data_IF_043113238882
#
_entry.id   IF_043113238882
#
_cell.length_a   1.000
_cell.length_b   1.000
_cell.length_c   1.000
_cell.angle_alpha   90.00
_cell.angle_beta   90.00
_cell.angle_gamma   90.00
#
_symmetry.space_group_name_H-M   'P 1'
#
loop_
_entity.id
_entity.type
_entity.pdbx_description
1 polymer ?
#
# COMPACT_ATOMS: atom_id res chain seq x y z
N UNK A 1 -0.05 22.04 -9.25
CA UNK A 1 -0.30 23.11 -10.13
C UNK A 1 2.05 23.40 -9.47
N UNK A 2 2.25 23.35 -8.70
CA UNK A 2 3.91 24.25 -8.71
C UNK A 2 4.93 23.43 -9.29
N UNK A 3 4.55 21.95 -9.13
CA UNK A 3 5.58 20.95 -9.60
C UNK A 3 5.48 21.38 -10.88
N UNK A 4 4.35 21.13 -11.80
CA UNK A 4 4.66 21.09 -13.43
C UNK A 4 4.65 22.21 -14.11
N UNK A 5 4.77 23.36 -13.24
CA UNK A 5 5.16 24.48 -13.50
C UNK A 5 6.40 24.38 -13.59
N UNK A 6 7.39 24.10 -13.04
CA UNK A 6 8.46 23.51 -12.64
C UNK A 6 9.32 22.45 -13.65
N UNK A 7 8.41 21.73 -13.54
CA UNK A 7 8.89 20.62 -14.27
C UNK A 7 8.38 20.00 -15.75
N UNK A 8 7.43 20.85 -15.95
CA UNK A 8 6.66 21.10 -17.04
C UNK A 8 5.95 19.75 -17.52
N UNK A 9 5.94 18.30 -16.85
CA UNK A 9 4.96 17.74 -16.92
C UNK A 9 5.51 16.95 -15.57
N UNK A 10 3.91 15.85 -15.64
CA UNK A 10 3.93 15.10 -14.41
C UNK A 10 3.59 13.24 -14.78
N UNK A 11 4.15 12.55 -15.18
CA UNK A 11 4.54 11.06 -15.66
C UNK A 11 3.62 10.38 -14.36
N UNK A 12 4.64 10.45 -13.95
CA UNK A 12 4.55 9.46 -12.43
C UNK A 12 4.16 10.12 -11.09
N UNK A 13 3.05 9.64 -10.24
CA UNK A 13 2.70 9.76 -9.12
C UNK A 13 2.93 8.58 -7.97
N UNK A 14 3.99 9.46 -6.89
CA UNK A 14 3.89 7.89 -5.76
C UNK A 14 3.37 9.07 -4.86
N UNK A 15 2.27 7.84 -4.24
CA UNK A 15 1.44 7.55 -2.53
C UNK A 15 2.30 7.43 -1.60
N UNK A 16 3.46 7.88 -1.18
CA UNK A 16 4.70 6.91 0.32
C UNK A 16 4.19 7.38 0.91
N UNK A 17 3.38 8.64 1.98
CA UNK A 17 3.28 9.27 3.03
C UNK A 17 1.96 8.57 3.88
N UNK A 18 2.25 7.57 4.99
CA UNK A 18 1.56 6.82 5.70
C UNK A 18 2.30 7.25 6.90
N UNK A 19 0.69 6.87 7.93
CA UNK A 19 1.74 6.75 9.89
C UNK A 19 0.89 5.48 9.86
N UNK A 20 0.98 4.92 11.34
CA UNK A 20 0.83 3.95 11.98
C UNK A 20 1.04 3.80 13.32
N UNK A 21 -0.26 3.58 13.76
CA UNK A 21 -0.24 3.46 15.33
C UNK A 21 -0.90 2.21 15.69
N UNK A 22 0.43 1.64 16.47
CA UNK A 22 0.30 -0.04 17.01
C UNK A 22 -0.70 -0.16 18.93
N UNK A 23 -1.22 -1.22 19.16
CA UNK A 23 -1.41 -1.46 20.39
C UNK A 23 -2.79 -1.94 19.94
N UNK A 24 -3.19 -2.58 21.21
CA UNK A 24 -4.55 -2.85 20.92
C UNK A 24 -5.68 -1.77 20.67
N UNK A 25 -6.56 -2.17 20.13
CA UNK A 25 -7.76 -0.85 19.57
C UNK A 25 -8.28 -0.24 20.76
N UNK A 26 -8.92 -1.29 22.04
CA UNK A 26 -9.38 -0.22 22.97
C UNK A 26 -8.86 0.68 24.22
N UNK A 27 -7.11 0.67 23.62
CA UNK A 27 -6.15 1.49 24.54
C UNK A 27 -5.65 2.28 23.54
N UNK A 28 -6.08 2.38 22.04
CA UNK A 28 -5.97 3.60 21.46
C UNK A 28 -6.68 4.41 21.23
N UNK A 29 -6.40 6.17 21.32
CA UNK A 29 -7.03 7.02 20.95
C UNK A 29 -8.01 7.25 19.93
N UNK A 30 -8.60 7.76 19.56
CA UNK A 30 -9.72 7.48 18.24
C UNK A 30 -9.16 8.36 17.42
N UNK A 31 -8.71 9.72 17.66
CA UNK A 31 -7.90 10.77 17.11
C UNK A 31 -6.72 10.27 16.28
N UNK A 32 -5.91 8.54 17.06
CA UNK A 32 -4.96 8.07 16.73
C UNK A 32 -5.70 7.63 14.99
N UNK A 33 -6.85 6.70 15.79
CA UNK A 33 -7.56 5.98 14.27
C UNK A 33 -7.74 6.76 13.21
N UNK A 34 -8.69 8.15 13.31
CA UNK A 34 -8.98 9.17 12.29
C UNK A 34 -7.88 9.71 11.91
N UNK A 35 -6.73 9.89 12.63
CA UNK A 35 -5.72 10.60 11.80
C UNK A 35 -4.67 9.66 10.88
N UNK A 36 -5.03 8.03 11.19
CA UNK A 36 -4.49 6.95 10.47
C UNK A 36 -5.19 7.04 9.16
N UNK A 37 -6.30 6.91 9.03
CA UNK A 37 -7.50 7.06 7.67
C UNK A 37 -7.46 8.85 7.08
N UNK A 38 -7.25 9.56 7.67
CA UNK A 38 -6.86 11.00 7.29
C UNK A 38 -5.53 11.06 6.19
N UNK A 39 -4.48 10.50 6.82
CA UNK A 39 -3.15 10.57 6.18
C UNK A 39 -3.19 9.45 5.06
N UNK A 40 -3.30 8.16 5.73
CA UNK A 40 -3.29 6.69 4.63
C UNK A 40 -4.19 6.90 3.48
N UNK A 41 -5.32 7.01 4.00
CA UNK A 41 -6.50 7.08 2.42
C UNK A 41 -6.51 8.56 1.92
N UNK A 42 -7.27 9.50 2.55
CA UNK A 42 -7.36 10.45 2.18
C UNK A 42 -6.32 11.08 1.36
N UNK A 43 -4.58 11.29 2.13
CA UNK A 43 -3.75 11.39 1.55
C UNK A 43 -3.76 10.55 -0.14
N UNK A 44 -4.10 10.09 -0.19
CA UNK A 44 -3.70 8.92 -1.31
C UNK A 44 -4.91 9.26 -2.28
N UNK A 45 -6.16 9.48 -1.92
CA UNK A 45 -7.25 10.04 -2.57
C UNK A 45 -6.91 11.17 -2.99
N UNK A 46 -6.66 12.32 -2.70
CA UNK A 46 -5.83 13.87 -2.54
C UNK A 46 -4.90 13.46 -3.73
N UNK A 47 -4.09 13.19 -3.52
CA UNK A 47 -2.84 12.93 -4.29
C UNK A 47 -3.75 12.25 -5.77
N UNK A 48 -3.98 11.44 -5.92
CA UNK A 48 -4.86 10.73 -7.25
C UNK A 48 -5.37 11.88 -8.12
N UNK A 49 -6.32 12.58 -7.15
CA UNK A 49 -7.34 13.38 -7.91
C UNK A 49 -6.81 14.56 -8.27
N UNK A 50 -5.77 15.45 -7.25
CA UNK A 50 -4.73 16.02 -7.87
C UNK A 50 -4.26 16.45 -8.63
N UNK A 51 -3.48 14.81 -9.57
CA UNK A 51 -2.59 14.45 -10.36
C UNK A 51 -3.36 14.32 -11.24
N UNK A 52 -4.56 14.23 -11.71
CA UNK A 52 -5.25 13.20 -12.57
C UNK A 52 -5.05 14.16 -14.15
N UNK A 53 -5.36 15.79 -14.01
CA UNK A 53 -5.71 16.40 -15.04
C UNK A 53 -4.16 16.82 -15.78
N UNK A 54 -3.11 16.40 -15.41
CA UNK A 54 -1.44 16.36 -15.57
C UNK A 54 -1.52 14.73 -16.09
N UNK A 55 -1.77 14.05 -15.20
CA UNK A 55 -1.30 12.98 -15.54
C UNK A 55 -2.15 12.28 -17.13
N UNK A 56 -3.05 12.79 -17.33
CA UNK A 56 -3.70 12.45 -18.44
C UNK A 56 -3.62 13.46 -19.76
N UNK A 57 -2.11 14.01 -20.19
CA UNK A 57 -1.47 15.05 -20.67
C UNK A 57 -0.73 14.56 -21.10
N UNK A 58 0.46 13.20 -20.02
CA UNK A 58 1.23 12.76 -20.57
C UNK A 58 1.45 11.17 -21.13
N UNK A 59 2.46 11.19 -22.19
CA UNK A 59 2.38 10.05 -23.19
C UNK A 59 2.60 8.83 -22.23
N UNK A 60 3.62 8.78 -20.99
CA UNK A 60 3.61 7.91 -20.20
C UNK A 60 2.73 8.36 -18.50
N UNK A 61 1.87 7.71 -17.95
CA UNK A 61 1.33 8.30 -16.93
C UNK A 61 1.11 6.97 -15.97
N UNK A 62 1.57 7.05 -14.54
CA UNK A 62 1.28 5.79 -13.98
C UNK A 62 1.33 6.61 -12.49
N UNK A 63 0.23 5.65 -11.40
CA UNK A 63 0.59 6.22 -10.03
C UNK A 63 0.80 4.87 -9.34
N UNK A 64 1.82 4.77 -8.46
CA UNK A 64 2.04 4.00 -7.06
C UNK A 64 1.70 4.25 -5.77
N UNK A 65 0.90 3.63 -5.56
CA UNK A 65 0.63 3.42 -3.62
C UNK A 65 1.06 2.39 -2.83
N UNK A 66 1.63 3.17 -1.99
CA UNK A 66 2.38 2.47 -0.98
C UNK A 66 1.34 2.01 0.20
N UNK A 67 0.81 0.34 -0.31
CA UNK A 67 0.21 -0.09 0.33
C UNK A 67 0.95 -1.14 1.59
N UNK A 68 0.20 -2.05 2.07
CA UNK A 68 0.97 -2.96 2.56
C UNK A 68 0.27 -4.54 2.63
N UNK A 69 1.54 -5.69 3.12
CA UNK A 69 0.68 -6.70 3.09
C UNK A 69 -0.22 -7.08 4.29
N UNK A 70 -0.34 -5.89 5.12
CA UNK A 70 -1.58 -5.52 5.88
C UNK A 70 -3.15 -5.68 5.38
N UNK A 71 -3.02 -5.18 3.96
CA UNK A 71 -3.79 -5.32 2.95
C UNK A 71 -4.29 -6.33 2.86
N UNK A 72 -3.74 -8.18 3.54
CA UNK A 72 -3.96 -9.08 2.99
C UNK A 72 -4.82 -9.76 3.97
N UNK A 73 -4.50 -9.12 5.04
CA UNK A 73 -5.09 -9.73 6.65
C UNK A 73 -5.33 -8.48 7.49
N UNK A 74 -6.64 -8.54 7.99
CA UNK A 74 -6.91 -7.43 9.35
C UNK A 74 -5.81 -7.78 10.25
N UNK A 75 -4.79 -7.18 10.82
CA UNK A 75 -3.82 -7.25 11.70
C UNK A 75 -4.55 -6.78 13.16
N UNK A 76 -4.45 -7.68 14.43
CA UNK A 76 -4.47 -6.92 16.02
C UNK A 76 -3.35 -6.32 15.79
N UNK A 77 -3.73 -5.38 17.05
CA UNK A 77 -2.71 -3.80 17.04
C UNK A 77 -2.15 -3.40 16.15
N UNK A 78 -2.92 -3.72 14.47
CA UNK A 78 -2.70 -3.02 13.82
C UNK A 78 -3.93 -2.38 12.85
N UNK A 79 -5.54 -2.64 13.65
CA UNK A 79 -6.77 -2.39 13.05
C UNK A 79 -6.70 -1.22 12.00
N UNK A 80 -6.86 0.14 12.53
CA UNK A 80 -7.05 1.22 11.75
C UNK A 80 -5.78 1.29 10.58
N UNK A 81 -4.59 0.48 10.68
CA UNK A 81 -3.29 0.55 9.74
C UNK A 81 -4.06 -0.09 8.72
N UNK A 82 -4.36 -1.61 9.31
CA UNK A 82 -4.57 -2.67 8.60
C UNK A 82 -6.17 -2.26 7.48
N UNK A 83 -6.79 -1.56 8.07
CA UNK A 83 -8.16 -0.63 7.20
C UNK A 83 -7.87 -0.02 6.57
N UNK A 84 -6.56 1.26 6.70
CA UNK A 84 -6.31 2.04 6.03
C UNK A 84 -5.41 1.51 4.16
N UNK A 85 -4.23 0.41 4.49
CA UNK A 85 -4.03 -0.73 3.26
C UNK A 85 -5.03 -1.35 3.03
N UNK A 86 -6.41 -1.95 2.99
CA UNK A 86 -7.16 -2.03 2.38
C UNK A 86 -8.21 -1.03 1.75
N UNK A 87 -8.30 -0.23 2.46
CA UNK A 87 -8.50 1.03 1.44
C UNK A 87 -7.75 1.60 0.06
N UNK A 88 -6.70 1.47 0.65
CA UNK A 88 -5.48 1.90 -0.32
C UNK A 88 -5.39 0.70 -1.64
N UNK A 89 -6.16 -0.54 -1.43
CA UNK A 89 -5.50 -1.47 -2.60
C UNK A 89 -6.97 -1.51 -3.60
N UNK A 90 -8.07 -1.16 -2.52
CA UNK A 90 -9.68 -0.74 -2.97
C UNK A 90 -9.53 0.46 -4.26
N UNK A 91 -9.02 1.36 -3.41
CA UNK A 91 -8.87 2.35 -4.84
C UNK A 91 -7.84 2.49 -5.44
N UNK A 92 -6.53 1.31 -5.75
CA UNK A 92 -6.40 1.05 -6.66
C UNK A 92 -6.50 0.60 -7.76
N UNK A 93 -7.52 -0.75 -7.34
CA UNK A 93 -8.03 -1.29 -7.91
C UNK A 93 -9.06 -0.52 -8.81
N UNK A 94 -9.76 -0.09 -8.11
CA UNK A 94 -10.96 1.03 -8.82
C UNK A 94 -10.26 2.04 -9.53
N UNK A 95 -9.39 2.76 -9.45
CA UNK A 95 -8.61 3.10 -10.31
C UNK A 95 -8.10 2.96 -11.61
N UNK A 96 -7.11 2.10 -11.20
CA UNK A 96 -6.58 1.06 -12.36
C UNK A 96 -7.60 1.19 -13.59
N UNK A 97 -8.96 0.41 -13.08
CA UNK A 97 -9.71 -0.09 -13.97
C UNK A 97 -9.87 1.16 -14.43
N UNK A 98 -10.74 2.11 -13.69
CA UNK A 98 -11.87 3.45 -13.87
C UNK A 98 -10.91 4.30 -15.35
N UNK A 99 -8.91 4.10 -14.79
CA UNK A 99 -8.48 5.71 -16.20
C UNK A 99 -8.16 4.60 -16.74
N UNK A 100 -7.94 3.04 -17.10
CA UNK A 100 -7.38 2.87 -18.49
C UNK A 100 -8.21 3.32 -19.72
N UNK A 101 -8.74 4.42 -19.52
CA UNK A 101 -9.51 5.00 -20.84
C UNK A 101 -8.53 5.92 -20.96
N UNK A 102 -7.73 6.37 -20.27
CA UNK A 102 -6.71 7.38 -20.16
C UNK A 102 -5.46 6.77 -20.42
N UNK A 103 -4.91 5.52 -20.07
CA UNK A 103 -3.34 5.05 -20.55
C UNK A 103 -2.99 5.41 -19.07
N UNK A 104 -3.81 5.83 -18.19
CA UNK A 104 -3.19 5.60 -16.93
C UNK A 104 -3.23 4.41 -16.04
N UNK A 105 -2.09 3.95 -15.75
CA UNK A 105 -1.56 2.76 -14.98
C UNK A 105 -1.61 3.28 -13.55
N UNK A 106 -2.33 2.37 -12.69
CA UNK A 106 -2.58 2.45 -11.14
C UNK A 106 -2.23 1.28 -10.34
N UNK A 107 -1.24 1.29 -9.75
CA UNK A 107 -0.76 -0.10 -9.04
C UNK A 107 -0.27 0.21 -7.20
N UNK A 108 -0.41 -0.84 -6.96
CA UNK A 108 -0.06 -1.16 -5.80
C UNK A 108 1.31 -1.85 -5.50
N UNK A 109 2.23 -0.86 -4.33
CA UNK A 109 3.06 -1.70 -3.59
C UNK A 109 3.17 -2.13 -2.30
N UNK A 110 3.06 -3.46 -1.82
CA UNK A 110 2.71 -4.04 -0.61
C UNK A 110 3.43 -4.57 -0.14
N UNK A 111 4.31 -4.00 0.57
CA UNK A 111 5.65 -4.60 1.63
C UNK A 111 5.23 -5.64 2.90
N UNK A 112 5.87 -6.28 3.35
CA UNK A 112 5.78 -7.22 4.64
C UNK A 112 6.31 -5.58 5.77
N UNK A 113 6.76 -6.18 6.46
CA UNK A 113 7.62 -4.84 7.75
C UNK A 113 9.09 -4.51 7.31
N UNK A 114 8.95 -3.50 7.07
CA UNK A 114 10.43 -2.82 6.47
C UNK A 114 10.94 -2.02 7.64
N UNK A 115 12.45 -2.17 7.44
CA UNK A 115 13.50 -1.42 8.62
C UNK A 115 12.93 0.05 8.64
N UNK A 116 12.54 0.67 8.97
CA UNK A 116 12.29 1.64 9.15
C UNK A 116 11.76 2.36 10.96
N UNK A 117 11.86 3.79 10.88
CA UNK A 117 11.26 4.49 12.55
C UNK A 117 9.99 3.88 12.60
N UNK A 118 9.17 3.62 11.83
CA UNK A 118 7.73 3.20 12.03
C UNK A 118 7.69 1.53 12.60
N UNK A 119 8.36 1.23 12.35
CA UNK A 119 8.30 -0.42 12.90
C UNK A 119 9.39 -0.41 14.43
N UNK A 120 10.32 0.62 14.35
CA UNK A 120 11.18 0.43 15.56
C UNK A 120 10.32 0.61 16.94
N UNK A 121 9.40 0.99 17.12
CA UNK A 121 8.56 1.23 18.41
C UNK A 121 7.36 0.56 18.43
N UNK A 122 6.99 -0.68 17.27
CA UNK A 122 5.97 -1.66 17.04
C UNK A 122 5.83 -2.72 18.21
N UNK A 123 4.83 -2.77 18.51
CA UNK A 123 4.83 -3.81 20.05
C UNK A 123 3.60 -4.82 19.08
N UNK A 124 3.31 -5.30 17.95
CA UNK A 124 2.51 -5.91 17.31
C UNK A 124 3.56 -7.16 17.00
N UNK A 125 2.92 -8.31 17.82
CA UNK A 125 3.19 -9.90 17.33
C UNK A 125 3.63 -10.06 16.37
N UNK A 126 2.39 -9.74 15.43
CA UNK A 126 2.97 -10.56 13.92
C UNK A 126 4.29 -10.04 13.38
N UNK A 127 5.15 -8.64 13.57
CA UNK A 127 6.31 -8.44 13.38
C UNK A 127 7.45 -9.41 14.18
N UNK A 128 7.23 -9.48 15.59
CA UNK A 128 8.01 -10.55 16.38
C UNK A 128 8.15 -12.14 15.45
N UNK A 129 6.87 -12.30 14.78
CA UNK A 129 6.35 -14.25 14.17
C UNK A 129 7.16 -13.86 12.64
N UNK A 130 6.70 -12.91 12.01
CA UNK A 130 7.53 -12.69 10.42
C UNK A 130 8.85 -12.07 10.34
N UNK A 131 9.13 -11.54 11.17
CA UNK A 131 10.20 -10.65 11.38
C UNK A 131 10.85 -9.42 10.33
N UNK A 132 11.67 -8.78 10.76
CA UNK A 132 11.59 -7.19 9.59
C UNK A 132 12.99 -7.64 8.75
N UNK A 133 12.83 -8.09 7.24
CA UNK A 133 13.50 -8.48 6.73
C UNK A 133 14.18 -7.68 5.41
N UNK A 134 13.26 -6.87 4.86
CA UNK A 134 13.09 -5.54 4.08
C UNK A 134 14.04 -5.05 4.68
N UNK A 135 14.48 -4.20 3.60
CA UNK A 135 14.89 -2.36 3.84
C UNK A 135 14.08 -1.61 2.87
N UNK A 136 14.78 0.16 3.53
CA UNK A 136 13.91 1.26 2.37
C UNK A 136 14.10 0.97 0.92
N UNK A 137 15.03 0.82 1.20
CA UNK A 137 16.01 0.84 -0.19
C UNK A 137 15.46 -0.36 -1.28
N UNK A 138 15.25 -2.12 -0.76
CA UNK A 138 14.43 -3.10 -1.20
C UNK A 138 13.11 -2.15 -1.76
N UNK A 139 12.42 -1.85 -0.78
CA UNK A 139 10.84 -1.07 -1.12
C UNK A 139 11.21 -0.35 -2.71
N UNK A 140 11.98 0.70 -2.20
CA UNK A 140 12.24 1.66 -3.00
C UNK A 140 12.65 1.35 -4.97
N UNK A 141 13.92 0.18 -4.45
CA UNK A 141 13.75 -0.12 -5.93
C UNK A 141 12.84 -0.69 -6.55
N UNK A 142 12.30 -1.39 -5.82
CA UNK A 142 10.63 -2.39 -6.62
C UNK A 142 10.00 -1.14 -7.22
N UNK A 143 9.45 0.01 -6.22
CA UNK A 143 9.07 0.72 -6.68
C UNK A 143 9.05 1.54 -7.86
N UNK A 144 10.93 1.82 -7.95
CA UNK A 144 11.50 2.41 -9.26
C UNK A 144 11.13 1.36 -10.44
N UNK A 145 11.97 0.22 -10.32
CA UNK A 145 11.43 -0.83 -11.56
C UNK A 145 10.28 -0.74 -11.95
N UNK A 146 8.77 -0.80 -10.44
CA UNK A 146 7.29 -0.79 -11.22
C UNK A 146 7.09 0.80 -11.84
N UNK A 147 7.57 1.87 -11.50
CA UNK A 147 7.67 3.31 -11.92
C UNK A 147 8.03 3.25 -13.88
N UNK A 148 9.28 2.19 -13.84
CA UNK A 148 10.12 2.89 -15.12
C UNK A 148 9.50 1.49 -16.43
N UNK A 149 8.73 0.44 -15.59
CA UNK A 149 8.73 -0.63 -16.56
C UNK A 149 7.65 -0.33 -17.33
N UNK A 150 8.07 -1.14 -18.79
CA UNK A 150 6.47 -1.27 -19.67
C UNK A 150 5.95 -2.01 -18.75
N UNK A 151 4.20 -1.95 -18.73
CA UNK A 151 3.29 -3.04 -18.58
C UNK A 151 2.68 -4.18 -19.67
N UNK A 152 2.06 -5.16 -19.58
CA UNK A 152 1.74 -5.95 -20.65
C UNK A 152 0.44 -6.25 -19.73
N UNK A 153 -0.44 -6.85 -20.33
CA UNK A 153 -1.94 -7.53 -19.88
C UNK A 153 -1.49 -8.25 -18.92
N UNK A 154 -0.81 -8.96 -18.47
CA UNK A 154 -0.46 -9.96 -17.64
C UNK A 154 0.25 -9.52 -16.07
N UNK A 155 0.65 -7.57 -16.60
CA UNK A 155 0.85 -7.05 -15.12
C UNK A 155 -0.04 -6.76 -14.05
N UNK A 156 0.23 -7.46 -12.88
CA UNK A 156 -0.49 -7.40 -11.62
C UNK A 156 -0.56 -6.19 -10.95
N UNK A 157 -1.84 -5.33 -10.98
CA UNK A 157 -2.56 -4.48 -10.09
C UNK A 157 -1.44 -4.08 -8.89
N UNK A 158 -1.59 -5.49 -7.99
CA UNK A 158 -1.04 -5.54 -6.69
C UNK A 158 0.64 -6.22 -6.86
N UNK A 159 1.56 -5.52 -6.24
CA UNK A 159 2.71 -5.74 -6.10
C UNK A 159 3.35 -6.25 -4.56
N UNK A 160 2.91 -7.66 -4.34
CA UNK A 160 3.79 -8.35 -3.21
C UNK A 160 5.15 -8.07 -3.04
N UNK A 161 5.89 -7.07 -2.08
CA UNK A 161 7.07 -7.11 -2.12
C UNK A 161 7.55 -8.26 -0.85
N UNK A 162 8.98 -8.69 -1.60
CA UNK A 162 8.90 -9.85 -0.36
C UNK A 162 8.78 -11.63 -0.94
N UNK A 163 9.49 -12.43 -0.58
CA UNK A 163 9.03 -13.90 -0.72
C UNK A 163 7.77 -14.34 0.59
N UNK A 164 7.72 -14.00 1.48
CA UNK A 164 7.01 -14.37 2.56
C UNK A 164 5.05 -13.37 2.01
N UNK A 165 5.55 -12.10 1.70
CA UNK A 165 4.49 -11.14 1.45
C UNK A 165 3.61 -11.99 0.09
N UNK A 166 4.31 -12.12 -0.89
CA UNK A 166 4.34 -12.76 -2.27
C UNK A 166 3.38 -14.16 -1.76
N UNK A 167 3.89 -15.06 -1.33
CA UNK A 167 3.10 -16.13 -0.70
C UNK A 167 2.22 -16.25 -0.15
N UNK A 168 1.91 -15.26 1.01
CA UNK A 168 0.70 -14.81 1.60
C UNK A 168 -0.31 -14.12 0.86
N UNK A 169 0.04 -13.88 -0.35
CA UNK A 169 -1.21 -12.90 -0.84
C UNK A 169 -1.39 -14.03 -1.92
N UNK A 170 -0.81 -14.98 -2.76
CA UNK A 170 -1.08 -16.09 -3.71
C UNK A 170 -2.16 -16.99 -2.75
N UNK A 171 -1.94 -17.19 -1.14
CA UNK A 171 -2.67 -18.23 -0.36
C UNK A 171 -3.87 -17.48 -0.07
N UNK A 172 -3.60 -16.08 -0.09
CA UNK A 172 -5.15 -15.51 0.75
C UNK A 172 -6.31 -16.00 -0.37
N UNK A 173 -5.47 -15.54 -1.92
CA UNK A 173 -6.36 -15.79 -2.83
C UNK A 173 -7.50 -17.54 -3.21
N UNK A 174 -6.54 -18.19 -2.84
CA UNK A 174 -7.05 -19.57 -2.64
C UNK A 174 -7.57 -19.86 -1.46
N UNK A 175 -7.29 -19.90 -0.38
CA UNK A 175 -7.90 -20.03 0.76
C UNK A 175 -9.11 -19.91 1.59
N UNK A 176 -10.20 -21.11 1.47
CA UNK A 176 -11.35 -20.33 2.29
C UNK A 176 -11.03 -19.62 3.39
N UNK A 177 -11.92 -18.80 3.80
CA UNK A 177 -12.10 -17.55 4.49
C UNK A 177 -12.12 -18.19 6.27
N UNK A 178 -12.31 -19.47 6.52
CA UNK A 178 -11.93 -19.68 7.82
C UNK A 178 -10.41 -20.25 7.80
N UNK A 179 -9.47 -20.37 6.84
CA UNK A 179 -8.30 -20.71 7.02
C UNK A 179 -7.72 -19.51 7.02
N UNK A 180 -7.84 -18.57 6.30
CA UNK A 180 -7.73 -17.28 6.67
C UNK A 180 -7.84 -16.46 7.79
N UNK A 181 -9.00 -17.07 8.05
CA UNK A 181 -9.02 -16.33 10.05
C UNK A 181 -8.48 -17.18 11.23
N UNK A 182 -7.82 -18.56 10.87
CA UNK A 182 -7.35 -19.07 12.13
C UNK A 182 -5.59 -19.11 11.55
N UNK A 183 -5.01 -18.63 10.38
CA UNK A 183 -3.79 -18.04 9.47
C UNK A 183 -3.28 -16.64 10.53
N UNK A 184 -4.72 -16.08 10.42
CA UNK A 184 -4.66 -14.31 11.25
C UNK A 184 -4.54 -14.96 12.62
N UNK A 185 -5.14 -15.51 13.20
CA UNK A 185 -5.17 -15.72 14.50
C UNK A 185 -3.73 -16.35 15.10
N UNK A 186 -3.39 -17.31 14.19
CA UNK A 186 -1.67 -17.61 14.39
C UNK A 186 -0.77 -16.56 14.10
N UNK A 187 -0.70 -15.43 13.49
CA UNK A 187 0.05 -14.46 13.39
C UNK A 187 0.08 -13.53 14.21
N UNK A 188 -0.66 -13.32 15.15
CA UNK A 188 -1.54 -12.47 15.63
C UNK A 188 -0.82 -12.87 16.94
N UNK A 189 -0.83 -13.88 17.57
CA UNK A 189 -0.58 -14.57 19.05
C UNK A 189 1.15 -14.95 18.99
#
# INVERSE_FOLDING_TARGET
AEFVTWAGELNILVNNAGILFSGPFEQTEISAHHKTMSINVNGVLNGCHAALPYLKQANFARIINLSSASAIYGQADLVSYSASKFAVRGITEGLDTEWQKYGIRVLDVMPLFVQTAMVQDMQAKSIQNMGVHLTAEDVAHHVFQRAVAKDTALTATHQAVGAKAKLLFQLSKISPQFLNRLTNLYLSK
#
